data_IF_152392041389
#
_entry.id   IF_152392041389
#
_cell.length_a   1.000
_cell.length_b   1.000
_cell.length_c   1.000
_cell.angle_alpha   90.00
_cell.angle_beta   90.00
_cell.angle_gamma   90.00
#
_symmetry.space_group_name_H-M   'P 1'
#
loop_
_entity.id
_entity.type
_entity.pdbx_description
1 polymer ?
#
# COMPACT_ATOMS: atom_id res chain seq x y z
N UNK A 1 12.25 -14.74 106.60
CA UNK A 1 12.89 -14.70 105.24
C UNK A 1 12.57 -14.47 104.24
N UNK A 2 13.36 -13.54 103.28
CA UNK A 2 12.68 -12.96 101.68
C UNK A 2 13.59 -13.63 100.53
N UNK A 3 12.82 -14.48 100.15
CA UNK A 3 13.72 -15.01 98.72
C UNK A 3 13.52 -14.05 97.64
N UNK A 4 14.95 -13.59 97.10
CA UNK A 4 15.13 -13.22 96.45
C UNK A 4 14.89 -14.05 95.14
N UNK A 5 14.21 -13.52 94.22
CA UNK A 5 13.79 -14.04 92.72
C UNK A 5 14.40 -13.15 91.36
N UNK A 6 15.46 -14.32 90.94
CA UNK A 6 16.62 -13.88 89.91
C UNK A 6 15.65 -13.90 88.45
N UNK A 7 15.69 -12.13 88.07
CA UNK A 7 15.26 -12.06 86.87
C UNK A 7 16.00 -12.71 85.96
N UNK A 8 15.00 -13.06 84.93
CA UNK A 8 15.72 -14.09 83.43
C UNK A 8 16.29 -13.72 82.57
N UNK A 9 17.55 -13.99 82.29
CA UNK A 9 18.58 -14.27 81.12
C UNK A 9 17.68 -14.01 79.82
N UNK A 10 18.20 -12.52 79.68
CA UNK A 10 16.95 -12.98 78.01
C UNK A 10 18.06 -13.07 76.96
N UNK A 11 17.59 -14.54 75.67
CA UNK A 11 18.80 -14.85 74.94
C UNK A 11 19.29 -14.03 74.29
N UNK A 12 20.55 -13.88 74.37
CA UNK A 12 20.91 -12.81 73.40
C UNK A 12 20.46 -13.09 71.88
N UNK A 13 19.94 -12.05 70.81
CA UNK A 13 19.33 -12.68 69.41
C UNK A 13 21.06 -12.29 69.04
N UNK A 14 21.10 -13.64 68.28
CA UNK A 14 22.78 -13.45 67.44
C UNK A 14 22.11 -12.60 66.15
N UNK A 15 22.87 -11.64 66.17
CA UNK A 15 22.53 -10.73 64.51
C UNK A 15 23.56 -11.41 63.65
N UNK A 16 23.04 -12.53 62.94
CA UNK A 16 24.36 -12.99 61.88
C UNK A 16 24.43 -11.47 60.72
N UNK A 17 25.83 -11.28 60.77
CA UNK A 17 26.01 -10.36 60.12
C UNK A 17 26.66 -10.88 58.80
N UNK A 18 25.91 -10.37 57.38
CA UNK A 18 26.61 -11.12 56.20
C UNK A 18 27.97 -10.64 55.86
N UNK A 19 28.79 -11.52 55.60
CA UNK A 19 30.24 -11.42 55.56
C UNK A 19 30.27 -11.03 53.79
N UNK A 20 31.29 -10.60 53.76
CA UNK A 20 31.59 -9.39 52.40
C UNK A 20 31.27 -10.12 51.51
N UNK A 21 32.04 -11.84 51.37
CA UNK A 21 32.08 -12.92 50.05
C UNK A 21 30.49 -13.34 50.01
N UNK A 22 30.01 -12.81 51.17
CA UNK A 22 28.44 -13.32 50.54
C UNK A 22 27.53 -12.12 49.57
N UNK A 23 28.03 -10.91 49.79
CA UNK A 23 27.38 -9.64 49.65
C UNK A 23 28.63 -9.47 47.88
N UNK A 24 29.48 -9.87 47.71
CA UNK A 24 30.21 -10.15 46.75
C UNK A 24 29.84 -11.60 45.24
N UNK A 25 29.46 -12.80 45.98
CA UNK A 25 28.89 -13.80 45.34
C UNK A 25 27.47 -13.55 44.92
N UNK A 26 26.25 -12.85 45.59
CA UNK A 26 25.44 -11.71 45.29
C UNK A 26 25.34 -10.76 44.32
N UNK A 27 26.26 -10.03 44.54
CA UNK A 27 26.17 -9.14 43.51
C UNK A 27 26.43 -9.87 41.88
N UNK A 28 27.69 -10.28 42.39
CA UNK A 28 28.02 -10.89 40.64
C UNK A 28 26.26 -12.00 40.33
N UNK A 29 26.15 -13.21 40.92
CA UNK A 29 24.41 -13.53 40.27
C UNK A 29 23.81 -12.65 39.91
N UNK A 30 23.34 -11.42 40.65
CA UNK A 30 22.41 -10.47 40.22
C UNK A 30 22.70 -9.97 38.65
N UNK A 31 23.96 -9.58 38.73
CA UNK A 31 24.49 -8.89 37.60
C UNK A 31 24.79 -9.73 36.38
N UNK A 32 24.47 -11.05 36.31
CA UNK A 32 24.58 -12.35 35.40
C UNK A 32 23.26 -11.94 34.80
N UNK A 33 22.50 -12.06 36.25
CA UNK A 33 20.87 -12.45 36.22
C UNK A 33 20.39 -11.13 35.37
N UNK A 34 20.46 -9.92 35.75
CA UNK A 34 20.51 -8.66 34.51
C UNK A 34 20.87 -8.55 33.21
N UNK A 35 22.16 -9.25 33.04
CA UNK A 35 22.52 -9.12 31.60
C UNK A 35 21.64 -10.38 30.97
N UNK A 36 21.27 -11.19 31.12
CA UNK A 36 20.09 -12.62 30.82
C UNK A 36 18.95 -11.59 30.29
N UNK A 37 18.33 -11.19 31.33
CA UNK A 37 17.03 -10.06 31.32
C UNK A 37 17.10 -9.04 30.25
N UNK A 38 18.09 -8.65 29.90
CA UNK A 38 18.66 -7.58 29.58
C UNK A 38 17.97 -7.88 27.77
N UNK A 39 19.11 -9.17 27.64
CA UNK A 39 19.34 -10.07 26.53
C UNK A 39 17.75 -10.15 25.80
N UNK A 40 17.09 -10.77 27.25
CA UNK A 40 15.96 -11.31 26.30
C UNK A 40 14.82 -10.20 26.31
N UNK A 41 14.78 -9.02 27.04
CA UNK A 41 14.16 -8.05 26.80
C UNK A 41 14.26 -7.30 25.10
N UNK A 42 16.18 -7.58 24.73
CA UNK A 42 16.26 -6.91 23.45
C UNK A 42 15.59 -7.87 22.32
N UNK A 43 15.53 -9.16 22.87
CA UNK A 43 15.12 -9.92 21.64
C UNK A 43 13.55 -9.75 21.52
N UNK A 44 12.86 -9.59 22.91
CA UNK A 44 11.39 -9.55 22.18
C UNK A 44 10.89 -8.01 22.19
N UNK A 45 11.86 -7.04 21.75
CA UNK A 45 11.27 -6.05 21.56
C UNK A 45 11.35 -6.26 19.96
N UNK A 46 13.02 -6.47 19.47
CA UNK A 46 12.90 -7.13 17.79
C UNK A 46 11.85 -7.68 17.19
N UNK A 47 11.32 -9.06 18.45
CA UNK A 47 10.83 -9.83 17.36
C UNK A 47 9.20 -9.08 17.41
N UNK A 48 8.91 -8.12 18.60
CA UNK A 48 7.35 -7.17 18.60
C UNK A 48 7.63 -6.27 17.64
N UNK A 49 8.54 -5.61 17.08
CA UNK A 49 8.62 -4.57 16.13
C UNK A 49 8.48 -5.19 14.76
N UNK A 50 9.31 -6.45 14.69
CA UNK A 50 9.11 -7.05 13.16
C UNK A 50 7.68 -7.74 13.37
N UNK A 51 6.96 -8.76 13.99
CA UNK A 51 5.74 -8.69 13.95
C UNK A 51 5.00 -7.65 13.84
N UNK A 52 4.79 -6.34 14.67
CA UNK A 52 3.88 -5.74 14.07
C UNK A 52 4.05 -4.65 12.93
N UNK A 53 4.94 -4.49 12.18
CA UNK A 53 5.77 -4.50 11.00
C UNK A 53 4.91 -5.33 9.59
N UNK A 54 5.33 -6.78 10.26
CA UNK A 54 4.36 -7.45 9.02
C UNK A 54 2.78 -7.49 9.38
N UNK A 55 1.77 -7.13 9.95
CA UNK A 55 0.58 -6.92 10.28
C UNK A 55 0.28 -5.47 9.74
N UNK A 56 1.13 -5.05 9.81
CA UNK A 56 0.74 -3.47 9.23
C UNK A 56 1.00 -3.56 7.91
N UNK A 57 1.86 -4.69 7.10
CA UNK A 57 1.86 -4.61 5.37
C UNK A 57 0.88 -5.50 5.02
N UNK A 58 0.55 -6.41 6.28
CA UNK A 58 -0.93 -7.55 5.20
C UNK A 58 -2.21 -6.61 5.53
N UNK A 59 -2.50 -5.48 6.85
CA UNK A 59 -3.52 -4.90 6.31
C UNK A 59 -3.48 -4.10 5.11
N UNK A 60 -2.43 -2.88 5.30
CA UNK A 60 -2.27 -2.04 3.73
C UNK A 60 -2.64 -2.86 2.39
N UNK A 61 -2.22 -4.27 2.34
CA UNK A 61 -2.39 -4.91 1.49
C UNK A 61 -3.56 -5.66 1.20
N UNK A 62 -4.28 -5.94 2.42
CA UNK A 62 -5.75 -6.33 2.40
C UNK A 62 -6.58 -5.03 1.81
N UNK A 63 -6.58 -3.69 2.47
CA UNK A 63 -7.10 -2.40 1.68
C UNK A 63 -6.52 -2.27 0.94
N UNK A 64 -5.88 -2.08 -0.21
CA UNK A 64 -5.27 -2.43 -1.56
C UNK A 64 -6.28 -3.46 -2.31
N UNK A 65 -6.44 -4.63 -2.23
CA UNK A 65 -6.62 -5.58 -2.67
C UNK A 65 -8.69 -5.43 -2.92
N UNK A 66 -8.89 -5.19 -1.70
CA UNK A 66 -10.51 -4.72 -1.46
C UNK A 66 -10.69 -3.45 -2.17
N UNK A 67 -10.10 -2.29 -2.35
CA UNK A 67 -10.62 -1.35 -3.14
C UNK A 67 -9.97 -1.30 -4.45
N UNK A 68 -8.93 -3.05 -4.78
CA UNK A 68 -8.98 -3.15 -6.47
C UNK A 68 -9.96 -3.78 -6.53
N UNK A 69 -10.09 -4.52 -6.17
CA UNK A 69 -11.59 -5.69 -6.68
C UNK A 69 -13.14 -5.22 -6.58
N UNK A 70 -13.07 -3.96 -5.92
CA UNK A 70 -14.17 -3.32 -5.87
C UNK A 70 -14.26 -2.40 -6.79
N UNK A 71 -13.23 -1.88 -7.01
CA UNK A 71 -12.86 -0.84 -8.50
C UNK A 71 -12.87 -1.82 -9.88
N UNK A 72 -12.80 -2.94 -10.02
CA UNK A 72 -12.50 -3.98 -10.76
C UNK A 72 -13.80 -4.29 -10.91
N UNK A 73 -14.59 -4.81 -10.09
CA UNK A 73 -15.90 -5.29 -10.22
C UNK A 73 -17.33 -4.38 -11.16
N UNK A 74 -16.46 -2.79 -11.00
CA UNK A 74 -17.35 -1.71 -11.52
C UNK A 74 -17.07 -1.40 -13.45
N UNK A 75 -16.08 -2.16 -13.76
CA UNK A 75 -15.37 -2.27 -14.90
C UNK A 75 -16.38 -3.02 -15.84
N UNK A 76 -16.97 -1.74 -16.46
CA UNK A 76 -18.03 -2.01 -17.62
C UNK A 76 -17.43 -1.66 -19.12
N UNK A 77 -17.79 -3.21 -19.84
CA UNK A 77 -17.35 -3.13 -21.22
C UNK A 77 -18.97 -2.47 -21.73
N UNK A 78 -19.22 -1.83 -22.62
CA UNK A 78 -20.43 -0.96 -23.40
C UNK A 78 -20.45 -1.97 -24.74
N UNK A 79 -20.66 -3.47 -24.48
CA UNK A 79 -20.79 -3.84 -26.17
C UNK A 79 -22.28 -3.98 -26.57
N UNK A 80 -21.90 -3.69 -27.91
CA UNK A 80 -23.01 -4.11 -28.97
C UNK A 80 -22.85 -4.59 -29.49
N UNK A 81 -23.77 -5.14 -30.76
CA UNK A 81 -23.48 -6.02 -31.79
C UNK A 81 -23.57 -4.88 -33.22
N UNK A 82 -22.56 -5.25 -33.93
CA UNK A 82 -22.49 -4.48 -34.99
C UNK A 82 -22.05 -5.26 -36.61
N UNK A 83 -22.73 -5.30 -37.67
CA UNK A 83 -22.56 -6.04 -38.66
C UNK A 83 -21.30 -5.16 -38.88
N UNK A 84 -20.23 -6.30 -39.42
CA UNK A 84 -18.96 -6.38 -40.10
C UNK A 84 -19.35 -6.84 -41.64
N UNK A 85 -19.22 -5.58 -42.33
CA UNK A 85 -19.25 -5.01 -43.98
C UNK A 85 -18.42 -5.90 -44.39
N UNK A 86 -18.61 -6.27 -45.57
CA UNK A 86 -17.28 -6.95 -46.28
C UNK A 86 -17.57 -6.03 -47.85
N UNK A 87 -16.53 -5.71 -48.00
CA UNK A 87 -15.97 -4.22 -49.51
C UNK A 87 -16.39 -5.20 -50.29
N UNK A 88 -17.16 -5.49 -51.76
CA UNK A 88 -17.99 -6.05 -53.02
C UNK A 88 -17.10 -5.50 -53.88
N UNK A 89 -16.19 -3.86 -53.60
CA UNK A 89 -15.88 -3.18 -54.81
C UNK A 89 -16.70 -2.00 -55.10
N UNK A 90 -16.44 -1.20 -56.11
CA UNK A 90 -17.23 -0.06 -56.48
C UNK A 90 -18.31 -0.21 -57.19
N UNK A 91 -19.38 0.58 -57.33
CA UNK A 91 -20.53 0.57 -58.60
C UNK A 91 -19.95 0.91 -59.80
N UNK A 92 -20.85 1.31 -60.60
CA UNK A 92 -20.43 2.19 -62.08
C UNK A 92 -20.29 3.30 -61.65
N UNK A 93 -21.06 3.86 -60.73
CA UNK A 93 -21.03 5.51 -59.94
C UNK A 93 -19.67 5.68 -59.20
N UNK A 94 -18.99 4.94 -58.70
CA UNK A 94 -18.12 4.97 -58.34
C UNK A 94 -18.14 4.89 -56.09
N UNK A 95 -19.38 4.27 -56.22
CA UNK A 95 -20.11 4.32 -54.70
C UNK A 95 -18.96 2.82 -53.99
N UNK A 96 -19.14 2.41 -52.99
CA UNK A 96 -18.83 1.12 -52.27
C UNK A 96 -19.63 0.73 -52.29
N UNK A 97 -20.01 -0.71 -52.90
CA UNK A 97 -20.53 -1.85 -52.56
C UNK A 97 -20.56 -2.73 -51.57
N UNK A 98 -21.11 -2.47 -50.10
CA UNK A 98 -20.60 -2.79 -49.36
C UNK A 98 -22.07 -4.40 -48.38
N UNK A 99 -21.47 -5.48 -48.19
CA UNK A 99 -22.52 -6.55 -47.81
C UNK A 99 -22.29 -6.82 -46.38
N UNK A 100 -23.46 -6.91 -45.73
CA UNK A 100 -23.00 -7.64 -44.25
C UNK A 100 -22.50 -8.94 -44.35
N UNK A 101 -21.32 -9.54 -43.51
CA UNK A 101 -20.70 -10.47 -43.80
C UNK A 101 -21.18 -11.57 -42.53
N UNK A 102 -21.15 -10.36 -41.06
CA UNK A 102 -21.20 -10.97 -40.13
C UNK A 102 -21.74 -10.56 -38.87
N UNK A 103 -22.18 -10.69 -37.59
CA UNK A 103 -22.35 -9.86 -36.63
C UNK A 103 -21.33 -9.96 -35.70
N UNK A 104 -20.81 -8.89 -35.51
CA UNK A 104 -19.53 -9.16 -34.06
C UNK A 104 -19.81 -8.27 -32.94
N UNK A 105 -19.60 -8.63 -32.02
CA UNK A 105 -19.45 -7.66 -30.89
C UNK A 105 -18.43 -7.15 -30.52
N UNK A 106 -18.42 -5.65 -30.38
CA UNK A 106 -18.22 -4.33 -30.24
C UNK A 106 -18.12 -4.00 -29.08
N UNK A 107 -16.97 -3.16 -28.66
CA UNK A 107 -17.40 -1.78 -27.45
C UNK A 107 -16.26 -0.72 -27.83
N UNK A 108 -16.73 0.54 -27.56
CA UNK A 108 -16.05 1.26 -27.32
C UNK A 108 -14.96 1.33 -26.29
N UNK A 109 -15.88 0.02 -24.89
CA UNK A 109 -14.76 0.33 -23.77
C UNK A 109 -13.61 -0.34 -23.88
N UNK A 110 -12.82 -0.14 -23.43
CA UNK A 110 -11.67 -1.31 -23.46
C UNK A 110 -11.40 -1.94 -22.02
N UNK A 111 -10.86 -3.10 -21.83
CA UNK A 111 -10.58 -3.43 -20.74
C UNK A 111 -8.97 -4.61 -21.21
N UNK A 112 -8.03 -3.71 -20.78
CA UNK A 112 -6.94 -3.78 -21.38
C UNK A 112 -5.78 -4.71 -19.68
N UNK A 113 -5.31 -5.82 -20.04
CA UNK A 113 -4.47 -6.57 -19.34
C UNK A 113 -3.41 -6.96 -19.62
N UNK A 114 -2.06 -7.12 -19.22
CA UNK A 114 -1.18 -7.51 -19.90
C UNK A 114 0.17 -7.09 -19.01
N UNK A 115 1.17 -7.76 -20.22
CA UNK A 115 2.69 -7.09 -19.17
C UNK A 115 3.16 -5.42 -19.75
N UNK A 116 3.05 -4.97 -17.93
CA UNK A 116 3.39 -3.39 -18.78
C UNK A 116 4.76 -3.01 -19.61
N UNK A 117 5.62 -3.87 -19.44
CA UNK A 117 7.26 -3.65 -20.52
C UNK A 117 7.25 -5.10 -21.17
N UNK A 118 7.76 -4.64 -22.84
CA UNK A 118 7.66 -5.64 -23.63
C UNK A 118 7.34 -4.99 -24.62
N UNK A 119 7.38 -6.10 -26.23
CA UNK A 119 6.84 -5.65 -28.05
C UNK A 119 5.64 -5.34 -27.67
N UNK A 120 4.97 -6.08 -26.01
CA UNK A 120 3.29 -5.55 -26.48
C UNK A 120 3.16 -4.97 -25.10
N UNK A 121 3.59 -4.34 -24.88
CA UNK A 121 3.78 -3.96 -23.15
C UNK A 121 2.39 -2.74 -23.46
N UNK A 122 2.24 -2.43 -22.09
CA UNK A 122 0.85 -1.54 -21.90
C UNK A 122 1.43 0.14 -22.12
N UNK A 123 2.82 -0.36 -21.55
CA UNK A 123 3.61 1.10 -21.74
C UNK A 123 4.78 1.17 -22.87
N UNK A 124 4.59 2.10 -23.80
CA UNK A 124 5.67 2.57 -24.39
C UNK A 124 6.77 2.43 -24.00
N UNK A 125 7.88 2.55 -24.82
CA UNK A 125 9.30 1.79 -24.48
C UNK A 125 10.04 2.85 -24.04
N UNK A 126 10.14 4.11 -23.73
CA UNK A 126 10.74 5.38 -23.01
C UNK A 126 10.67 5.13 -21.46
N UNK A 127 9.83 4.16 -20.60
CA UNK A 127 10.06 4.40 -19.23
C UNK A 127 10.24 2.93 -18.95
N UNK A 128 10.44 1.81 -19.69
CA UNK A 128 10.24 0.99 -19.07
C UNK A 128 10.81 -0.17 -17.84
N UNK A 129 12.45 0.43 -17.59
CA UNK A 129 13.03 -0.47 -16.29
C UNK A 129 12.04 -0.13 -15.25
N UNK A 130 11.41 0.92 -15.18
CA UNK A 130 10.62 0.89 -13.53
C UNK A 130 9.25 0.54 -13.25
N UNK A 131 8.69 -0.24 -14.23
CA UNK A 131 6.92 -0.79 -14.49
C UNK A 131 7.41 -2.30 -14.69
N UNK A 132 7.55 -2.87 -13.21
CA UNK A 132 7.96 -4.50 -13.20
C UNK A 132 6.22 -4.97 -13.74
N UNK A 133 6.24 -6.28 -14.03
CA UNK A 133 5.06 -7.21 -14.01
C UNK A 133 4.21 -6.94 -14.88
N UNK A 134 2.68 -6.98 -14.66
CA UNK A 134 1.43 -6.60 -15.69
C UNK A 134 0.70 -5.88 -14.99
N UNK A 135 -0.09 -4.64 -15.51
CA UNK A 135 -1.12 -3.57 -15.74
C UNK A 135 -2.32 -4.11 -15.82
N UNK A 136 -3.19 -3.44 -15.30
CA UNK A 136 -4.47 -3.44 -15.44
C UNK A 136 -5.08 -2.08 -15.90
N UNK A 137 -5.46 -1.75 -17.24
CA UNK A 137 -6.29 -0.23 -17.29
C UNK A 137 -7.62 -0.94 -17.80
N UNK A 138 -9.02 -0.42 -17.43
CA UNK A 138 -10.04 -0.40 -17.75
C UNK A 138 -10.88 0.69 -17.29
N UNK A 139 -12.27 1.52 -18.02
CA UNK A 139 -13.02 1.98 -17.98
C UNK A 139 -14.38 1.55 -16.89
N UNK A 140 -14.60 2.94 -15.69
CA UNK A 140 -15.81 2.32 -15.31
C UNK A 140 -15.91 3.90 -14.50
N UNK A 141 -17.36 3.66 -14.16
CA UNK A 141 -18.42 5.08 -13.67
C UNK A 141 -18.01 5.14 -12.16
N UNK A 142 -16.25 5.20 -12.26
CA UNK A 142 -15.72 5.79 -10.50
C UNK A 142 -14.90 7.68 -10.97
N UNK A 143 -15.39 8.10 -11.87
CA UNK A 143 -14.78 9.78 -12.30
C UNK A 143 -15.56 10.60 -11.42
N UNK A 144 -15.06 11.45 -10.54
CA UNK A 144 -15.29 12.87 -9.91
C UNK A 144 -14.50 13.50 -10.83
N UNK A 145 -16.05 14.60 -11.40
CA UNK A 145 -15.39 16.33 -11.53
C UNK A 145 -13.75 17.05 -10.54
N UNK A 146 -13.10 17.28 -11.11
CA UNK A 146 -12.03 18.03 -10.20
C UNK A 146 -13.14 19.20 -9.96
N UNK A 147 -12.89 20.24 -8.76
CA UNK A 147 -13.46 21.17 -8.75
C UNK A 147 -13.04 22.64 -9.70
N UNK A 148 -13.26 22.00 -10.95
CA UNK A 148 -12.83 23.47 -11.55
C UNK A 148 -13.27 24.74 -11.47
N UNK A 149 -12.23 25.77 -11.27
CA UNK A 149 -12.44 27.03 -11.31
C UNK A 149 -12.53 28.01 -12.28
N UNK A 150 -13.85 26.54 -13.49
CA UNK A 150 -14.40 27.39 -14.23
C UNK A 150 -15.27 29.05 -14.06
N UNK A 151 -15.18 29.95 -13.64
CA UNK A 151 -15.28 31.20 -13.57
C UNK A 151 -16.03 31.62 -15.16
N UNK A 152 -17.49 30.55 -15.21
CA UNK A 152 -18.53 31.13 -16.68
C UNK A 152 -19.09 32.69 -15.81
N UNK A 153 -19.33 33.13 -16.88
CA UNK A 153 -19.97 34.64 -16.12
C UNK A 153 -21.22 34.78 -15.35
N UNK A 154 -21.78 33.53 -15.43
CA UNK A 154 -23.04 33.41 -14.25
C UNK A 154 -22.08 32.82 -13.19
N UNK A 155 -20.61 32.52 -12.92
CA UNK A 155 -20.38 31.55 -11.79
C UNK A 155 -20.58 30.55 -11.06
N UNK A 156 -21.05 29.59 -11.49
CA UNK A 156 -21.84 28.36 -11.04
C UNK A 156 -21.14 27.58 -12.17
N UNK A 157 -20.21 26.60 -11.99
CA UNK A 157 -19.77 25.43 -12.84
C UNK A 157 -20.79 24.40 -13.40
N UNK A 158 -21.29 24.26 -14.24
CA UNK A 158 -22.63 23.24 -14.24
C UNK A 158 -22.38 21.95 -14.18
N UNK A 159 -21.02 21.48 -14.00
CA UNK A 159 -20.18 20.11 -13.75
C UNK A 159 -19.79 19.96 -12.02
N UNK A 160 -19.64 21.07 -11.45
CA UNK A 160 -19.46 21.06 -10.10
C UNK A 160 -20.21 19.91 -9.31
N UNK A 161 -19.56 19.20 -8.22
CA UNK A 161 -20.17 17.72 -7.95
C UNK A 161 -20.54 16.58 -8.46
N UNK A 162 -20.50 16.16 -9.47
CA UNK A 162 -20.49 15.63 -10.52
C UNK A 162 -19.73 13.81 -10.29
N UNK A 163 -20.78 12.88 -9.74
CA UNK A 163 -20.37 12.09 -9.85
C UNK A 163 -20.25 10.66 -10.33
N UNK A 164 -19.76 9.07 -10.59
CA UNK A 164 -19.95 8.35 -11.16
C UNK A 164 -20.06 8.87 -12.79
N UNK A 165 -19.19 9.72 -12.92
CA UNK A 165 -18.33 10.15 -13.83
C UNK A 165 -18.09 8.94 -15.38
N UNK A 166 -17.98 8.63 -16.41
CA UNK A 166 -17.06 7.33 -16.70
C UNK A 166 -15.40 7.91 -17.15
N UNK A 167 -14.77 6.88 -16.24
CA UNK A 167 -13.15 7.52 -16.22
C UNK A 167 -12.73 5.93 -16.63
N UNK A 168 -11.37 6.64 -17.40
CA UNK A 168 -10.21 5.62 -16.96
C UNK A 168 -9.67 5.13 -15.67
N UNK A 169 -9.12 3.63 -15.28
CA UNK A 169 -8.78 3.46 -14.09
C UNK A 169 -7.36 2.42 -14.72
N UNK A 170 -6.75 2.51 -13.49
CA UNK A 170 -5.26 1.73 -13.97
C UNK A 170 -4.57 1.28 -13.11
N UNK A 171 -3.97 -0.11 -12.19
CA UNK A 171 -2.89 -0.83 -11.54
C UNK A 171 -2.19 -0.91 -12.10
N UNK A 172 -1.00 -0.72 -11.82
CA UNK A 172 0.37 -0.91 -12.12
C UNK A 172 1.32 -0.80 -10.97
N UNK A 173 2.77 -1.62 -11.27
CA UNK A 173 3.42 -1.67 -9.93
C UNK A 173 4.55 -0.79 -10.42
N UNK A 174 5.12 -0.06 -9.83
CA UNK A 174 6.45 0.91 -10.19
C UNK A 174 7.57 0.43 -9.41
N UNK A 175 8.22 0.43 -9.77
CA UNK A 175 9.78 0.39 -9.31
C UNK A 175 10.46 1.89 -9.01
N UNK A 176 10.75 2.28 -7.95
CA UNK A 176 10.96 4.04 -7.73
C UNK A 176 11.83 4.02 -6.27
N UNK A 177 12.09 5.22 -5.77
CA UNK A 177 13.08 5.70 -5.09
C UNK A 177 11.55 6.38 -4.21
N UNK A 178 12.23 6.39 -2.58
CA UNK A 178 10.90 7.01 -2.25
C UNK A 178 10.97 8.49 -1.65
N UNK A 179 11.63 9.51 -2.65
CA UNK A 179 11.84 10.55 -2.58
C UNK A 179 11.35 11.62 -2.77
N UNK A 180 10.51 11.35 -3.90
CA UNK A 180 8.66 12.06 -3.95
C UNK A 180 7.78 12.23 -3.35
N UNK A 181 7.65 11.17 -2.17
CA UNK A 181 6.57 10.53 -1.32
C UNK A 181 7.37 10.77 0.38
N UNK A 182 8.84 11.28 0.65
CA UNK A 182 9.07 11.92 1.62
C UNK A 182 8.72 12.83 1.94
N UNK A 183 7.95 12.96 3.22
CA UNK A 183 7.43 14.17 4.37
C UNK A 183 8.66 15.34 4.05
N UNK A 184 8.61 16.38 3.74
CA UNK A 184 9.54 17.55 3.45
C UNK A 184 10.55 17.67 4.43
N UNK A 185 10.17 17.34 5.82
CA UNK A 185 10.94 17.46 6.92
C UNK A 185 12.23 16.09 6.85
N UNK A 186 12.26 15.25 6.45
CA UNK A 186 12.95 13.68 6.15
C UNK A 186 13.99 14.73 4.73
N UNK A 187 13.57 15.19 3.74
CA UNK A 187 14.33 15.73 2.59
C UNK A 187 15.70 16.67 3.48
N UNK A 188 14.84 17.51 4.25
CA UNK A 188 16.08 18.47 4.77
C UNK A 188 17.61 17.59 5.56
N UNK A 189 16.96 16.34 6.44
CA UNK A 189 17.95 15.66 7.47
C UNK A 189 18.33 15.18 6.02
N UNK A 190 20.28 15.85 5.73
CA UNK A 190 21.06 14.96 4.73
C UNK A 190 21.39 13.83 4.46
N UNK A 191 21.15 12.91 5.50
CA UNK A 191 22.07 11.91 6.07
C UNK A 191 20.93 10.53 5.64
N UNK A 192 19.58 10.87 5.34
CA UNK A 192 18.78 9.83 5.32
C UNK A 192 19.06 8.94 3.75
N UNK A 193 19.21 8.04 2.99
CA UNK A 193 19.54 7.37 2.01
C UNK A 193 17.95 6.93 1.31
N UNK A 194 18.00 7.37 0.22
CA UNK A 194 16.94 7.36 -1.32
C UNK A 194 16.81 5.48 -1.10
N UNK A 195 15.50 5.03 -0.43
CA UNK A 195 15.27 3.81 -0.65
C UNK A 195 14.25 2.85 -1.38
N UNK A 196 15.21 2.13 -2.49
CA UNK A 196 13.42 2.15 -3.64
C UNK A 196 13.09 0.88 -2.84
N UNK A 197 11.61 0.76 -3.84
CA UNK A 197 10.40 0.07 -3.11
C UNK A 197 9.46 0.11 -4.87
N UNK A 198 9.20 -1.46 -4.71
CA UNK A 198 7.91 -1.43 -5.35
C UNK A 198 6.73 -0.40 -4.73
N UNK A 199 5.73 -0.30 -5.32
CA UNK A 199 4.32 0.24 -4.95
C UNK A 199 3.85 -0.20 -5.92
N UNK A 200 2.34 -0.51 -5.54
CA UNK A 200 1.00 -0.12 -6.72
C UNK A 200 0.67 1.26 -6.69
N UNK A 201 0.42 1.42 -7.93
CA UNK A 201 0.36 2.85 -7.90
C UNK A 201 -1.59 2.78 -8.86
N UNK A 202 -1.91 3.71 -8.93
CA UNK A 202 -3.48 4.20 -9.63
C UNK A 202 -3.64 5.29 -10.01
N UNK A 203 -3.59 5.10 -11.45
CA UNK A 203 -4.05 5.70 -12.66
C UNK A 203 -5.48 5.83 -12.32
N UNK A 204 -5.32 7.08 -11.94
CA UNK A 204 -7.12 7.93 -12.03
C UNK A 204 -6.96 9.63 -12.61
N UNK A 205 -7.32 9.61 -13.78
CA UNK A 205 -7.38 10.73 -14.40
C UNK A 205 -8.43 11.54 -13.77
N UNK A 206 -8.83 12.60 -13.71
CA UNK A 206 -10.14 13.96 -13.37
C UNK A 206 -10.65 13.15 -14.57
N UNK A 207 -12.31 13.07 -14.45
CA UNK A 207 -13.08 13.56 -15.49
C UNK A 207 -13.60 14.92 -16.01
N UNK A 208 -12.91 15.51 -16.58
CA UNK A 208 -12.61 16.77 -17.33
C UNK A 208 -13.80 16.86 -18.82
#
# INVERSE_FOLDING_TARGET
MKSLSNPGAHPAKHTCGFTLVEVMVSVTILVVLMMIVANFVSLVQRTWVRSNSQVSQFREARIAFDLLTRNLSQATLNSYWENEFENLGNDSAGQVITKAKNYIRQSELQFVCGPTVGSNGLFTSGSAPNFPGHGVFFQAPLGITSRATATTATGVADTENMVNLMCGRGYFVEWGSDQAFRPTFLSQIGSVPPRFRLRLMEYSPTAE
#
